data_IF_122887953554
#
_entry.id   IF_122887953554
#
_cell.length_a   1.000
_cell.length_b   1.000
_cell.length_c   1.000
_cell.angle_alpha   90.00
_cell.angle_beta   90.00
_cell.angle_gamma   90.00
#
_symmetry.space_group_name_H-M   'P 1'
#
loop_
_entity.id
_entity.type
_entity.pdbx_description
1 polymer ?
#
# COMPACT_ATOMS: atom_id res chain seq x y z
N UNK A 1 -39.71 23.84 -22.72
CA UNK A 1 -38.72 22.20 -23.56
C UNK A 1 -37.12 22.07 -22.56
N UNK A 2 -36.20 23.41 -23.04
CA UNK A 2 -34.99 23.35 -23.08
C UNK A 2 -34.51 22.16 -21.95
N UNK A 3 -35.01 23.17 -20.58
CA UNK A 3 -34.80 22.66 -19.31
C UNK A 3 -34.94 21.06 -18.55
N UNK A 4 -35.86 20.79 -19.53
CA UNK A 4 -36.54 19.26 -19.37
C UNK A 4 -36.07 18.32 -20.18
N UNK A 5 -35.27 18.82 -21.30
CA UNK A 5 -34.40 18.04 -22.05
C UNK A 5 -32.71 18.14 -21.20
N UNK A 6 -31.98 19.14 -20.85
CA UNK A 6 -30.96 19.14 -20.28
C UNK A 6 -31.25 18.20 -18.52
N UNK A 7 -31.83 18.19 -17.88
CA UNK A 7 -32.35 17.26 -16.97
C UNK A 7 -32.56 15.78 -17.33
N UNK A 8 -32.68 15.80 -18.40
CA UNK A 8 -33.13 14.44 -18.98
C UNK A 8 -31.57 13.24 -19.21
N UNK A 9 -30.55 14.70 -19.83
CA UNK A 9 -29.25 14.30 -20.27
C UNK A 9 -28.70 13.81 -18.86
N UNK A 10 -28.42 14.83 -18.10
CA UNK A 10 -27.83 15.34 -16.84
C UNK A 10 -27.91 13.80 -16.05
N UNK A 11 -29.54 13.18 -16.11
CA UNK A 11 -30.15 11.45 -15.78
C UNK A 11 -28.84 10.77 -16.33
N UNK A 12 -29.02 10.96 -18.00
CA UNK A 12 -28.65 9.20 -18.47
C UNK A 12 -27.17 9.41 -18.44
N UNK A 13 -26.32 11.05 -18.02
CA UNK A 13 -24.97 10.73 -18.04
C UNK A 13 -24.44 10.27 -16.58
N UNK A 14 -25.10 10.89 -15.53
CA UNK A 14 -25.18 10.02 -14.58
C UNK A 14 -25.22 8.63 -14.10
N UNK A 15 -26.18 7.80 -15.06
CA UNK A 15 -26.47 6.37 -15.14
C UNK A 15 -25.69 6.18 -15.43
N UNK A 16 -25.25 6.05 -16.70
CA UNK A 16 -23.60 5.90 -17.46
C UNK A 16 -23.07 5.67 -17.00
N UNK A 17 -22.24 7.16 -16.03
CA UNK A 17 -21.04 7.08 -15.13
C UNK A 17 -21.21 6.27 -14.23
N UNK A 18 -22.03 6.14 -13.57
CA UNK A 18 -22.21 4.75 -12.20
C UNK A 18 -22.26 3.73 -12.93
N UNK A 19 -22.55 3.41 -13.92
CA UNK A 19 -22.24 1.60 -15.00
C UNK A 19 -20.96 1.68 -14.76
N UNK A 20 -20.21 2.61 -15.50
CA UNK A 20 -19.05 2.42 -15.90
C UNK A 20 -18.37 2.54 -14.97
N UNK A 21 -18.07 2.97 -14.02
CA UNK A 21 -17.34 2.85 -12.69
C UNK A 21 -17.95 1.89 -11.95
N UNK A 22 -19.53 0.88 -11.90
CA UNK A 22 -19.89 -0.39 -11.72
C UNK A 22 -18.38 -1.49 -12.50
N UNK A 23 -18.65 -0.83 -13.60
CA UNK A 23 -18.21 -2.04 -14.62
C UNK A 23 -16.44 -2.23 -14.61
N UNK A 24 -16.06 -0.81 -14.08
CA UNK A 24 -14.38 -0.87 -13.56
C UNK A 24 -14.29 -1.45 -12.33
N UNK A 25 -14.85 -1.68 -11.74
CA UNK A 25 -14.95 -2.16 -10.25
C UNK A 25 -14.54 -3.57 -10.24
N UNK A 26 -15.99 -4.44 -10.92
CA UNK A 26 -15.63 -5.33 -11.37
C UNK A 26 -14.85 -6.17 -11.86
N UNK A 27 -14.20 -5.29 -13.31
CA UNK A 27 -12.93 -5.59 -13.79
C UNK A 27 -11.98 -6.13 -12.76
N UNK A 28 -11.89 -5.15 -11.95
CA UNK A 28 -11.19 -4.97 -11.15
C UNK A 28 -10.73 -6.17 -9.91
N UNK A 29 -11.46 -6.54 -9.77
CA UNK A 29 -11.97 -8.34 -9.33
C UNK A 29 -11.21 -9.35 -9.52
N UNK A 30 -10.83 -9.92 -11.03
CA UNK A 30 -10.13 -10.08 -11.85
C UNK A 30 -8.87 -9.95 -12.46
N UNK A 31 -8.72 -8.71 -12.22
CA UNK A 31 -7.25 -7.73 -12.36
C UNK A 31 -6.28 -7.69 -11.88
N UNK A 32 -4.80 -8.50 -11.29
CA UNK A 32 -4.12 -7.97 -10.36
C UNK A 32 -3.38 -6.70 -10.84
N UNK A 33 -3.02 -5.99 -9.75
CA UNK A 33 -2.10 -5.17 -9.50
C UNK A 33 -0.54 -5.06 -9.52
N UNK A 34 -0.27 -6.72 -9.66
CA UNK A 34 1.00 -6.76 -9.40
C UNK A 34 1.84 -6.98 -11.00
N UNK A 35 2.91 -6.38 -11.10
CA UNK A 35 3.55 -6.14 -12.75
C UNK A 35 4.34 -7.80 -12.83
N UNK A 36 3.78 -8.19 -14.36
CA UNK A 36 3.88 -9.82 -14.31
C UNK A 36 5.59 -10.38 -14.59
N UNK A 37 6.69 -9.35 -14.77
CA UNK A 37 7.76 -9.59 -15.21
C UNK A 37 8.20 -8.05 -14.26
N UNK A 38 9.83 -8.59 -13.28
CA UNK A 38 10.69 -7.84 -12.77
C UNK A 38 12.45 -7.94 -13.58
N UNK A 39 12.93 -7.18 -14.13
CA UNK A 39 14.17 -7.12 -14.75
C UNK A 39 14.94 -6.47 -13.63
N UNK A 40 16.29 -7.35 -13.99
CA UNK A 40 17.37 -7.25 -12.81
C UNK A 40 18.11 -5.33 -12.44
N UNK A 41 17.82 -4.84 -13.56
CA UNK A 41 18.30 -3.97 -13.54
C UNK A 41 17.19 -2.17 -13.18
N UNK A 42 15.99 -3.16 -12.84
CA UNK A 42 14.66 -2.51 -12.48
C UNK A 42 14.74 -2.13 -11.22
N UNK A 43 15.47 -3.48 -10.27
CA UNK A 43 15.59 -3.74 -9.14
C UNK A 43 16.51 -3.30 -8.34
N UNK A 44 16.62 -2.54 -6.67
CA UNK A 44 17.70 -1.74 -6.11
C UNK A 44 18.59 -3.30 -6.09
N UNK A 45 18.35 -4.47 -5.70
CA UNK A 45 18.86 -5.40 -5.18
C UNK A 45 18.86 -6.29 -6.17
N UNK A 46 20.48 -7.47 -5.98
CA UNK A 46 20.31 -8.47 -6.69
C UNK A 46 19.03 -9.45 -6.05
N UNK A 47 18.43 -10.46 -7.19
CA UNK A 47 17.78 -11.30 -6.35
C UNK A 47 16.32 -10.94 -5.29
N UNK A 48 16.40 -9.86 -5.73
CA UNK A 48 15.45 -8.90 -4.90
C UNK A 48 13.75 -9.45 -3.97
N UNK A 49 13.31 -10.01 -5.44
CA UNK A 49 11.81 -11.18 -5.51
C UNK A 49 12.29 -12.53 -5.92
N UNK A 50 12.29 -13.12 -4.67
CA UNK A 50 12.50 -14.87 -5.02
C UNK A 50 11.58 -15.72 -4.49
N UNK A 51 10.01 -14.96 -3.63
CA UNK A 51 8.98 -15.40 -3.76
C UNK A 51 7.84 -15.29 -4.83
N UNK A 52 7.00 -16.01 -5.06
CA UNK A 52 5.43 -15.30 -5.51
C UNK A 52 5.01 -15.23 -4.87
N UNK A 53 3.83 -14.48 -5.35
CA UNK A 53 2.38 -14.16 -4.28
C UNK A 53 1.93 -14.98 -3.28
N UNK A 54 1.56 -16.01 -4.03
CA UNK A 54 1.10 -17.10 -3.28
C UNK A 54 2.18 -17.64 -2.14
N UNK A 55 3.68 -18.25 -2.24
CA UNK A 55 4.61 -18.17 -1.71
C UNK A 55 4.71 -17.31 -0.48
N UNK A 56 4.67 -16.20 -0.63
CA UNK A 56 4.13 -15.07 0.32
C UNK A 56 3.58 -15.34 1.13
N UNK A 57 2.15 -15.18 0.48
CA UNK A 57 0.74 -15.30 1.37
C UNK A 57 0.35 -16.58 2.01
N UNK A 58 1.23 -17.76 2.06
CA UNK A 58 1.53 -18.99 2.57
C UNK A 58 2.34 -18.63 3.77
N UNK A 59 3.50 -17.87 3.39
CA UNK A 59 4.90 -17.86 4.34
C UNK A 59 4.81 -16.35 5.51
N UNK A 60 3.78 -15.75 5.12
CA UNK A 60 3.50 -14.78 6.08
C UNK A 60 2.50 -15.59 7.50
N UNK A 61 1.74 -17.02 7.46
CA UNK A 61 1.57 -17.32 8.65
C UNK A 61 2.59 -18.15 9.83
N UNK A 62 2.28 -18.07 10.62
CA UNK A 62 2.71 -17.93 11.69
C UNK A 62 3.13 -19.62 11.86
N UNK A 63 4.19 -20.22 11.99
CA UNK A 63 4.00 -21.61 12.08
C UNK A 63 4.06 -22.26 13.22
N UNK A 64 3.46 -23.56 13.66
CA UNK A 64 3.13 -24.11 14.55
C UNK A 64 4.60 -24.43 15.77
N UNK A 65 4.12 -23.73 16.84
CA UNK A 65 4.99 -23.20 17.73
C UNK A 65 6.22 -22.79 17.95
N UNK A 66 6.39 -21.62 16.95
CA UNK A 66 6.75 -20.20 16.41
C UNK A 66 6.58 -19.91 17.25
N UNK A 67 8.32 -18.80 18.42
CA UNK A 67 7.87 -17.97 19.59
C UNK A 67 8.03 -17.09 18.81
N UNK A 68 7.39 -15.89 19.28
CA UNK A 68 7.75 -14.51 19.10
C UNK A 68 8.57 -13.67 18.16
N UNK A 69 9.95 -14.04 18.83
CA UNK A 69 11.09 -13.42 18.12
C UNK A 69 11.39 -14.55 17.01
N UNK A 70 11.09 -15.86 17.04
CA UNK A 70 11.27 -16.81 15.77
C UNK A 70 10.65 -16.19 14.57
N UNK A 71 8.99 -15.80 14.53
CA UNK A 71 8.17 -15.69 13.74
C UNK A 71 8.80 -13.75 13.55
N UNK A 72 8.93 -12.74 14.42
CA UNK A 72 9.84 -11.58 14.24
C UNK A 72 11.14 -11.48 13.11
N UNK A 73 12.10 -12.79 13.55
CA UNK A 73 13.17 -12.80 12.51
C UNK A 73 12.34 -14.07 11.19
N UNK A 74 11.81 -14.67 11.23
CA UNK A 74 11.83 -15.22 10.13
C UNK A 74 10.40 -14.24 9.12
N UNK A 75 10.14 -13.40 9.39
CA UNK A 75 8.73 -13.05 8.72
C UNK A 75 9.73 -11.54 8.12
N UNK A 76 10.85 -10.78 8.87
CA UNK A 76 11.87 -10.08 8.41
C UNK A 76 12.40 -10.71 6.73
N UNK A 77 12.82 -11.91 6.42
CA UNK A 77 13.33 -12.70 5.73
C UNK A 77 12.01 -12.56 4.68
N UNK A 78 11.00 -13.04 4.91
CA UNK A 78 9.72 -13.31 3.95
C UNK A 78 9.10 -12.01 3.50
N UNK A 79 9.18 -10.89 3.99
CA UNK A 79 8.86 -9.94 3.42
C UNK A 79 9.70 -9.45 2.44
N UNK A 80 11.24 -9.24 2.70
CA UNK A 80 12.40 -8.71 1.69
C UNK A 80 12.41 -9.53 0.55
N UNK A 81 11.64 -11.29 1.03
CA UNK A 81 11.96 -12.09 -0.30
C UNK A 81 10.66 -11.88 -1.40
N UNK A 82 9.63 -11.54 -1.12
CA UNK A 82 8.27 -11.23 -1.24
C UNK A 82 7.87 -9.92 -2.19
N UNK A 83 8.68 -9.17 -2.05
CA UNK A 83 8.59 -7.39 -2.54
C UNK A 83 9.67 -7.01 -2.89
N UNK A 84 9.33 -6.44 -4.08
CA UNK A 84 10.81 -6.36 -5.09
C UNK A 84 11.27 -5.06 -4.60
N UNK A 85 12.26 -4.57 -4.27
CA UNK A 85 12.79 -2.87 -4.20
C UNK A 85 13.00 -2.17 -5.63
N UNK A 86 12.24 -1.79 -6.28
CA UNK A 86 12.00 -0.84 -7.58
C UNK A 86 12.94 0.10 -7.26
N UNK A 87 13.73 0.58 -8.41
CA UNK A 87 14.10 2.04 -8.37
C UNK A 87 13.01 3.00 -7.86
N UNK A 88 12.19 3.13 -7.12
CA UNK A 88 11.61 3.91 -6.94
C UNK A 88 10.86 4.95 -7.54
N UNK A 89 11.99 6.00 -8.18
CA UNK A 89 12.21 7.45 -8.66
C UNK A 89 11.98 7.63 -10.35
N UNK A 90 12.98 5.99 -10.45
CA UNK A 90 13.31 6.05 -12.11
C UNK A 90 12.75 6.06 -13.08
N UNK A 91 11.60 5.36 -12.39
CA UNK A 91 10.67 4.60 -13.66
C UNK A 91 8.96 5.58 -13.79
N UNK A 92 8.18 5.37 -15.04
CA UNK A 92 6.82 5.85 -14.74
C UNK A 92 5.99 5.31 -14.20
N UNK A 93 5.35 5.92 -13.03
CA UNK A 93 4.98 5.34 -11.93
C UNK A 93 3.35 4.31 -12.44
N UNK A 94 2.68 4.25 -13.79
CA UNK A 94 2.14 3.36 -14.00
C UNK A 94 2.69 1.92 -14.70
N UNK A 95 4.20 2.26 -14.83
CA UNK A 95 5.08 0.69 -14.93
C UNK A 95 4.93 -0.16 -13.99
N UNK A 96 5.17 0.09 -12.76
CA UNK A 96 4.91 -0.97 -11.82
C UNK A 96 4.00 -1.18 -11.10
N UNK A 97 2.56 -0.09 -11.51
CA UNK A 97 1.50 0.61 -10.56
C UNK A 97 1.25 1.26 -9.36
N UNK A 98 2.55 2.31 -9.41
CA UNK A 98 2.69 3.07 -8.33
C UNK A 98 1.95 3.65 -8.55
N UNK A 99 1.27 4.46 -9.27
CA UNK A 99 -0.09 4.45 -9.52
C UNK A 99 -1.27 4.23 -9.50
N UNK A 100 -2.29 4.21 -8.50
CA UNK A 100 -3.22 2.77 -8.17
C UNK A 100 -3.74 2.99 -9.34
N UNK A 101 -3.87 1.48 -10.05
CA UNK A 101 -4.66 1.83 -11.44
C UNK A 101 -6.32 1.82 -11.05
N UNK A 102 -6.40 2.45 -11.96
CA UNK A 102 -8.23 2.96 -12.19
C UNK A 102 -9.45 1.74 -11.99
N UNK A 103 -8.97 0.33 -12.38
CA UNK A 103 -9.67 -0.37 -11.75
C UNK A 103 -9.38 -1.00 -10.56
N UNK A 104 -8.61 -0.87 -9.93
CA UNK A 104 -7.94 -1.18 -8.27
C UNK A 104 -8.73 0.01 -7.39
N UNK A 105 -8.79 1.08 -7.75
CA UNK A 105 -9.63 2.02 -6.81
C UNK A 105 -9.27 3.57 -7.94
N UNK A 106 -10.54 3.91 -8.66
CA UNK A 106 -10.40 5.19 -9.13
C UNK A 106 -10.19 5.91 -8.90
N UNK A 107 -10.37 6.79 -7.28
CA UNK A 107 -10.40 7.51 -6.74
C UNK A 107 -9.06 7.75 -6.37
N UNK A 108 -8.34 6.86 -5.84
CA UNK A 108 -6.77 6.91 -5.84
C UNK A 108 -5.94 7.26 -6.96
N UNK A 109 -6.83 6.73 -8.46
CA UNK A 109 -5.99 7.09 -9.56
C UNK A 109 -6.65 8.12 -9.54
N UNK A 110 -7.62 8.36 -9.40
CA UNK A 110 -7.78 10.39 -10.14
C UNK A 110 -7.02 11.26 -9.10
N UNK A 111 -6.98 11.05 -8.11
CA UNK A 111 -5.99 11.89 -7.36
C UNK A 111 -4.38 11.83 -7.69
N UNK A 112 -3.77 10.67 -7.96
CA UNK A 112 -2.53 10.79 -8.32
C UNK A 112 -2.60 11.15 -9.81
N UNK A 113 -3.29 11.09 -10.51
CA UNK A 113 -2.92 11.41 -12.16
C UNK A 113 -3.57 13.10 -12.04
N UNK A 114 -4.20 13.82 -11.14
CA UNK A 114 -4.60 15.00 -11.16
C UNK A 114 -4.24 15.97 -9.95
N UNK A 115 -4.36 15.47 -8.61
CA UNK A 115 -4.17 16.42 -7.97
C UNK A 115 -2.74 17.29 -7.55
N UNK A 116 -1.55 16.62 -8.46
CA UNK A 116 -0.63 16.91 -8.31
C UNK A 116 0.61 16.85 -7.42
N UNK A 117 -0.31 15.86 -6.26
CA UNK A 117 0.45 15.29 -4.87
C UNK A 117 0.86 13.91 -4.98
N UNK A 118 2.89 13.94 -4.48
CA UNK A 118 3.57 13.17 -4.91
C UNK A 118 3.29 11.84 -4.33
N UNK A 119 2.84 11.83 -3.44
CA UNK A 119 1.88 10.54 -2.75
C UNK A 119 1.07 9.92 -2.95
N UNK A 120 0.49 10.37 -3.91
CA UNK A 120 -0.56 9.69 -4.67
C UNK A 120 0.10 9.48 -6.53
N UNK A 121 1.00 9.93 -6.81
CA UNK A 121 1.13 10.06 -8.16
C UNK A 121 2.22 8.25 -7.54
N UNK A 122 2.39 8.28 -6.79
CA UNK A 122 3.41 7.06 -5.94
C UNK A 122 2.85 6.53 -5.24
N UNK A 123 1.62 5.52 -5.05
CA UNK A 123 1.28 5.56 -3.74
C UNK A 123 2.21 4.14 -3.02
N UNK A 124 1.93 4.84 -1.58
CA UNK A 124 2.26 3.93 -0.72
C UNK A 124 1.21 3.12 -0.07
N UNK A 125 0.68 1.58 0.51
CA UNK A 125 -0.62 1.52 0.69
C UNK A 125 -0.23 1.54 2.11
N UNK A 126 -1.67 1.69 3.11
CA UNK A 126 -1.87 1.16 4.48
C UNK A 126 -2.04 0.07 4.79
N UNK A 127 -2.79 -0.86 3.41
CA UNK A 127 -3.11 -2.08 4.19
C UNK A 127 -1.97 -2.99 3.68
N UNK A 128 -1.39 -4.08 4.62
CA UNK A 128 -0.48 -4.79 3.60
C UNK A 128 -0.87 -5.59 3.08
N UNK A 129 -1.96 -6.48 2.64
CA UNK A 129 -2.71 -7.07 1.71
C UNK A 129 -2.31 -6.30 0.25
N UNK A 130 -2.51 -5.39 0.67
CA UNK A 130 -2.77 -5.05 -0.81
C UNK A 130 -1.13 -4.71 -1.25
N UNK A 131 -0.48 -4.03 -0.62
CA UNK A 131 1.18 -4.33 -0.76
C UNK A 131 1.97 -5.18 -0.99
N UNK A 132 1.16 -6.75 -0.69
CA UNK A 132 2.19 -7.68 -0.63
C UNK A 132 1.43 -8.26 -2.07
N UNK A 133 0.33 -7.80 -2.24
CA UNK A 133 -0.47 -8.04 -4.10
C UNK A 133 0.05 -7.38 -4.82
N UNK A 134 0.67 -6.03 -4.53
CA UNK A 134 1.36 -5.37 -5.32
C UNK A 134 2.79 -5.84 -5.55
N UNK A 135 3.63 -6.46 -4.69
CA UNK A 135 4.76 -7.31 -5.18
C UNK A 135 5.82 -6.00 -5.18
N UNK A 136 5.49 -5.00 -4.86
CA UNK A 136 6.55 -3.87 -4.95
C UNK A 136 6.59 -3.02 -3.51
N UNK A 137 7.63 -2.12 -2.57
CA UNK A 137 7.76 -1.42 -2.06
C UNK A 137 9.21 -0.68 -1.55
N UNK A 138 9.24 -0.06 -0.57
CA UNK A 138 10.41 0.34 -0.34
C UNK A 138 10.79 0.11 1.20
N UNK A 139 11.75 0.07 2.16
CA UNK A 139 11.83 0.44 3.68
C UNK A 139 10.37 0.65 3.90
N UNK A 140 9.91 2.06 3.74
CA UNK A 140 8.03 2.24 4.27
C UNK A 140 6.92 1.25 4.16
N UNK A 141 7.12 0.99 3.07
CA UNK A 141 6.35 -0.01 2.74
C UNK A 141 6.50 -1.83 3.16
N UNK A 142 7.77 -2.24 3.19
CA UNK A 142 8.61 -3.03 4.41
C UNK A 142 7.76 -3.30 5.61
N UNK A 143 8.35 -1.91 6.57
CA UNK A 143 8.09 -1.93 7.48
C UNK A 143 6.64 -1.88 8.36
N UNK A 144 5.78 -1.07 7.21
CA UNK A 144 4.18 -0.78 7.45
C UNK A 144 3.77 -2.13 6.93
N UNK A 145 4.42 -3.55 6.33
CA UNK A 145 3.90 -4.81 6.14
C UNK A 145 3.92 -5.30 7.49
N UNK A 146 5.52 -5.38 7.80
CA UNK A 146 6.22 -6.36 8.96
C UNK A 146 5.23 -5.55 9.92
N UNK A 147 4.93 -4.59 9.92
CA UNK A 147 4.30 -3.83 11.89
C UNK A 147 2.90 -4.48 11.16
N UNK A 148 1.73 -4.37 10.34
CA UNK A 148 0.48 -4.85 10.62
C UNK A 148 1.04 -7.13 11.00
N UNK A 149 1.68 -7.22 10.49
CA UNK A 149 1.94 -8.82 10.64
C UNK A 149 2.23 -9.15 12.02
N UNK A 150 2.78 -8.29 12.79
CA UNK A 150 3.11 -8.69 14.31
C UNK A 150 1.88 -7.80 15.18
N UNK A 151 1.62 -7.32 14.77
CA UNK A 151 -0.04 -6.84 15.24
C UNK A 151 -1.17 -7.97 15.21
N UNK A 152 -1.17 -8.59 14.16
CA UNK A 152 -1.99 -9.73 13.86
C UNK A 152 -1.40 -11.06 14.90
N UNK A 153 0.02 -11.02 15.34
CA UNK A 153 0.34 -11.90 16.56
C UNK A 153 0.05 -11.47 18.28
N UNK A 154 -0.30 -10.26 18.01
CA UNK A 154 -0.33 -9.78 19.44
C UNK A 154 1.34 -9.21 19.76
N UNK A 155 2.09 -9.13 18.39
CA UNK A 155 3.78 -8.90 19.14
C UNK A 155 4.07 -6.91 19.15
N UNK A 156 4.01 -6.39 19.84
CA UNK A 156 4.24 -5.02 20.06
C UNK A 156 5.64 -4.46 19.61
N UNK A 157 5.48 -3.63 19.12
CA UNK A 157 6.15 -3.24 17.51
C UNK A 157 5.91 -1.88 17.03
N UNK A 158 6.89 -0.78 17.02
CA UNK A 158 6.85 0.46 16.23
C UNK A 158 7.67 0.97 15.29
N UNK A 159 7.54 1.06 14.15
CA UNK A 159 7.59 1.85 13.00
C UNK A 159 9.26 2.46 13.46
N UNK A 160 10.12 2.57 13.06
CA UNK A 160 11.20 3.25 13.27
C UNK A 160 11.76 4.12 12.41
N UNK A 161 11.67 5.43 12.28
CA UNK A 161 12.16 6.73 10.64
C UNK A 161 13.86 7.27 11.16
N UNK A 162 14.46 6.69 10.00
CA UNK A 162 15.99 7.38 10.12
C UNK A 162 15.30 8.22 9.09
N UNK A 163 16.38 9.68 9.41
CA UNK A 163 16.57 10.13 8.08
C UNK A 163 17.35 9.49 6.50
N UNK A 164 15.95 9.58 6.00
CA UNK A 164 16.09 8.13 4.88
C UNK A 164 16.64 6.96 4.85
N UNK A 165 15.61 6.08 5.74
CA UNK A 165 15.59 4.63 6.00
C UNK A 165 14.56 4.56 6.76
N UNK A 166 13.45 3.55 7.13
CA UNK A 166 12.79 3.02 7.29
C UNK A 166 13.19 1.41 8.35
N UNK A 167 12.84 1.26 9.70
CA UNK A 167 13.15 -0.41 9.99
C UNK A 167 12.13 -0.68 10.75
N UNK A 168 11.86 -1.22 11.72
CA UNK A 168 10.75 -2.14 12.88
C UNK A 168 11.48 -2.22 13.93
N UNK A 169 10.84 -1.92 15.42
CA UNK A 169 11.38 -2.28 16.66
C UNK A 169 10.33 -3.29 17.07
N UNK A 170 10.68 -4.38 17.58
CA UNK A 170 9.46 -5.18 18.03
C UNK A 170 10.33 -5.43 19.60
N UNK A 171 9.07 -5.45 20.58
CA UNK A 171 8.95 -5.97 22.21
C UNK A 171 8.32 -6.91 22.50
N UNK A 172 9.37 -7.96 22.93
CA UNK A 172 8.97 -9.26 23.34
C UNK A 172 8.88 -9.36 24.89
N UNK A 173 8.11 -10.72 25.46
CA UNK A 173 7.64 -10.83 26.90
C UNK A 173 8.80 -10.99 27.69
N UNK A 174 9.92 -11.23 27.68
CA UNK A 174 11.25 -11.00 28.49
C UNK A 174 11.94 -9.47 28.38
N UNK A 175 10.92 -8.80 27.96
CA UNK A 175 11.42 -6.92 28.01
C UNK A 175 12.42 -7.06 27.18
N UNK A 176 13.22 -7.88 26.18
CA UNK A 176 13.66 -7.46 25.27
C UNK A 176 12.96 -6.80 23.91
N UNK A 177 13.88 -5.71 23.02
CA UNK A 177 13.46 -5.21 22.31
C UNK A 177 14.81 -4.89 21.09
N UNK A 178 14.10 -6.15 19.97
CA UNK A 178 14.96 -6.08 18.74
C UNK A 178 14.38 -5.21 17.21
N UNK A 179 15.81 -4.94 16.94
CA UNK A 179 15.19 -4.51 15.67
C UNK A 179 14.89 -4.97 13.83
N UNK A 180 14.20 -5.01 12.85
CA UNK A 180 14.39 -5.69 12.04
C UNK A 180 14.11 -4.52 10.64
N UNK A 181 14.96 -4.92 9.56
CA UNK A 181 14.77 -4.13 8.66
C UNK A 181 14.17 -4.99 7.22
N UNK A 182 13.01 -4.87 7.34
CA UNK A 182 12.28 -5.96 5.87
C UNK A 182 12.40 -6.02 4.92
N UNK A 183 12.97 -4.88 4.40
CA UNK A 183 13.63 -4.11 3.25
C UNK A 183 14.99 -4.84 2.53
N UNK A 184 15.69 -4.95 3.51
CA UNK A 184 17.31 -5.95 3.56
C UNK A 184 17.09 -7.08 3.55
N UNK A 185 15.88 -7.56 4.75
CA UNK A 185 15.50 -8.94 5.25
C UNK A 185 17.04 -8.85 6.53
N UNK A 186 17.66 -7.93 6.78
CA UNK A 186 18.79 -8.02 8.13
C UNK A 186 17.82 -7.93 9.45
N UNK A 187 17.93 -8.48 10.27
CA UNK A 187 17.69 -9.20 11.46
C UNK A 187 18.46 -8.07 12.27
N UNK A 188 18.33 -7.38 13.47
CA UNK A 188 19.59 -6.66 13.86
C UNK A 188 18.92 -7.23 15.82
N UNK A 189 19.86 -7.41 16.63
CA UNK A 189 19.81 -8.19 17.74
C UNK A 189 20.28 -6.84 18.68
N UNK A 190 19.72 -6.13 18.44
CA UNK A 190 19.35 -5.14 19.48
C UNK A 190 18.50 -3.60 19.31
N UNK A 191 18.64 -2.95 20.01
CA UNK A 191 17.14 -1.70 20.30
C UNK A 191 17.48 -0.67 19.04
N UNK A 192 16.51 0.17 18.65
CA UNK A 192 16.90 1.11 17.89
C UNK A 192 17.75 2.27 18.79
N UNK A 193 17.75 2.82 20.13
CA UNK A 193 19.37 3.32 21.10
C UNK A 193 20.34 2.66 20.56
N UNK A 194 20.37 1.27 20.69
CA UNK A 194 21.87 0.85 21.01
C UNK A 194 22.51 0.70 18.90
N UNK A 195 21.36 0.93 18.46
CA UNK A 195 21.87 1.30 16.73
C UNK A 195 22.92 2.41 16.81
N UNK A 196 22.44 3.19 16.90
CA UNK A 196 23.55 4.71 17.51
C UNK A 196 24.91 4.60 18.10
N UNK A 197 24.88 3.53 19.10
CA UNK A 197 26.20 3.32 19.50
C UNK A 197 27.24 2.40 18.80
N UNK A 198 26.38 1.80 18.01
CA UNK A 198 26.78 0.64 17.43
C UNK A 198 27.05 0.82 15.70
N UNK A 199 26.87 2.00 15.49
CA UNK A 199 26.20 1.91 14.00
C UNK A 199 27.10 1.63 12.87
N UNK A 200 28.92 1.37 13.40
CA UNK A 200 29.59 0.76 12.42
C UNK A 200 29.14 -1.18 12.36
N UNK A 201 29.08 -1.45 13.45
CA UNK A 201 28.78 -3.35 13.58
C UNK A 201 27.69 -3.09 13.00
N UNK A 202 26.95 -2.49 13.55
CA UNK A 202 25.14 -3.07 12.31
C UNK A 202 25.59 -2.68 10.88
N UNK A 203 26.21 -2.06 10.46
CA UNK A 203 26.72 -2.03 8.95
C UNK A 203 27.38 -3.22 8.56
N UNK A 204 28.08 -3.74 8.99
CA UNK A 204 28.45 -5.26 8.86
C UNK A 204 27.47 -5.96 8.47
N UNK A 205 26.19 -6.13 9.55
CA UNK A 205 25.25 -7.51 9.45
C UNK A 205 24.59 -7.63 7.95
N UNK A 206 24.65 -5.63 6.86
CA UNK A 206 24.27 -6.18 5.75
C UNK A 206 25.19 -6.45 4.84
N UNK A 207 26.43 -6.25 4.78
CA UNK A 207 27.38 -7.20 3.91
C UNK A 207 27.32 -8.74 4.46
N UNK A 208 27.18 -8.95 5.45
CA UNK A 208 26.80 -10.41 5.78
C UNK A 208 26.10 -10.77 5.21
N UNK A 209 24.24 -10.19 5.36
CA UNK A 209 23.47 -10.81 4.61
C UNK A 209 23.69 -10.76 2.94
N UNK A 210 24.65 -10.25 2.67
CA UNK A 210 25.26 -9.76 0.60
C UNK A 210 24.82 -9.07 0.13
N UNK A 211 24.70 -7.86 0.83
CA UNK A 211 25.02 -6.41 0.39
C UNK A 211 26.44 -5.93 0.15
N UNK A 212 26.22 -4.78 -0.69
CA UNK A 212 27.23 -4.08 -1.11
C UNK A 212 27.99 -3.45 -0.03
N UNK A 213 29.83 -3.51 0.13
CA UNK A 213 30.30 -2.45 1.02
C UNK A 213 29.95 -0.90 0.64
N UNK A 214 29.11 -0.48 0.01
CA UNK A 214 28.52 0.79 0.14
C UNK A 214 27.12 0.79 0.65
N UNK A 215 26.29 0.10 0.93
CA UNK A 215 25.36 -0.59 1.54
C UNK A 215 25.74 -0.45 3.09
N UNK A 216 26.31 -0.95 3.40
CA UNK A 216 27.25 -1.05 4.32
C UNK A 216 27.61 0.23 5.17
N UNK A 217 28.43 1.22 4.60
CA UNK A 217 28.68 2.27 4.70
C UNK A 217 27.52 3.44 4.54
N UNK A 218 26.04 3.32 4.28
CA UNK A 218 25.13 3.96 3.95
C UNK A 218 24.38 3.72 5.26
N UNK A 219 24.29 2.58 5.39
CA UNK A 219 23.79 1.77 6.85
C UNK A 219 24.25 2.53 8.18
N UNK A 220 25.86 2.44 8.59
CA UNK A 220 26.33 2.98 9.13
C UNK A 220 26.23 3.89 9.84
N UNK A 221 26.20 5.04 8.82
CA UNK A 221 25.73 6.62 8.46
C UNK A 221 24.52 6.88 8.68
N UNK A 222 23.23 6.22 8.96
CA UNK A 222 22.39 6.39 8.66
C UNK A 222 21.69 6.16 10.16
N UNK A 223 22.05 4.99 11.07
CA UNK A 223 21.84 4.72 12.21
C UNK A 223 22.48 5.23 13.05
N UNK A 224 23.83 6.50 12.54
CA UNK A 224 24.49 7.76 13.56
C UNK A 224 23.14 8.68 13.79
N UNK A 225 22.26 8.94 13.07
CA UNK A 225 21.24 10.11 12.71
C UNK A 225 20.40 9.59 14.29
N UNK A 226 19.64 10.83 14.65
CA UNK A 226 18.31 10.86 15.46
C UNK A 226 17.36 10.06 14.41
N UNK A 227 16.27 8.96 15.23
CA UNK A 227 15.25 8.78 14.80
C UNK A 227 13.83 8.41 15.76
N UNK A 228 12.60 8.76 14.74
CA UNK A 228 11.42 8.93 15.08
C UNK A 228 10.46 7.58 15.56
N UNK A 229 10.08 7.09 16.67
CA UNK A 229 9.14 5.84 16.77
C UNK A 229 7.66 6.38 16.29
N UNK A 230 6.97 5.44 15.50
CA UNK A 230 5.49 5.68 15.43
C UNK A 230 5.08 4.45 15.59
N UNK A 231 3.79 4.28 16.54
CA UNK A 231 2.83 3.27 17.20
C UNK A 231 2.32 2.68 16.03
N UNK A 232 2.60 2.22 15.37
CA UNK A 232 1.76 1.55 14.05
C UNK A 232 1.53 2.37 13.08
N UNK A 233 0.90 1.98 11.81
CA UNK A 233 0.94 2.32 10.51
C UNK A 233 -0.37 3.47 10.80
N UNK A 234 -1.42 2.90 11.75
CA UNK A 234 -1.92 4.38 11.83
C UNK A 234 -1.22 5.74 12.17
N UNK A 235 -0.54 5.65 13.18
CA UNK A 235 0.16 6.72 13.67
C UNK A 235 1.05 7.31 12.50
N UNK A 236 2.18 6.68 11.84
CA UNK A 236 3.28 6.75 10.67
C UNK A 236 1.90 7.47 9.49
N UNK A 237 1.23 6.94 8.87
CA UNK A 237 0.58 7.81 8.21
C UNK A 237 -1.14 7.56 7.94
N UNK A 238 -1.45 8.97 9.06
CA UNK A 238 -2.77 8.68 9.69
C UNK A 238 -3.61 9.55 8.72
N UNK A 239 -3.54 10.24 7.78
CA UNK A 239 -4.51 11.10 6.98
C UNK A 239 -4.43 10.26 5.69
N UNK A 240 -3.36 9.58 5.46
CA UNK A 240 -3.59 8.33 4.12
C UNK A 240 -4.21 7.08 4.57
N UNK A 241 -3.48 6.38 5.82
CA UNK A 241 -4.52 4.89 6.19
C UNK A 241 -6.50 5.74 6.24
N UNK A 242 -6.51 6.33 6.61
CA UNK A 242 -8.04 6.59 6.47
C UNK A 242 -8.34 6.97 5.03
N UNK A 243 -7.91 7.57 4.42
CA UNK A 243 -7.78 8.17 3.07
C UNK A 243 -8.31 6.58 2.52
N UNK A 244 -7.44 5.72 2.38
CA UNK A 244 -7.44 4.32 2.03
C UNK A 244 -8.85 4.13 2.11
N UNK A 245 -8.64 3.14 3.48
CA UNK A 245 -10.28 2.88 4.08
C UNK A 245 -11.49 3.07 3.70
N UNK A 246 -11.77 4.60 3.61
CA UNK A 246 -12.78 5.36 3.10
C UNK A 246 -12.76 5.37 1.47
N UNK A 247 -12.20 5.27 0.57
CA UNK A 247 -12.06 4.98 -0.54
C UNK A 247 -12.30 3.83 -1.30
N UNK A 248 -11.71 2.91 -0.70
CA UNK A 248 -12.02 1.36 -0.74
C UNK A 248 -13.39 0.77 -0.14
N UNK A 249 -13.89 1.68 0.73
CA UNK A 249 -14.92 1.48 0.99
C UNK A 249 -16.23 1.80 -0.11
N UNK A 250 -16.33 3.29 -0.30
CA UNK A 250 -17.02 4.33 -1.10
C UNK A 250 -16.47 4.07 -2.48
N UNK A 251 -15.94 3.10 -2.91
CA UNK A 251 -15.98 2.33 -4.54
C UNK A 251 -16.91 2.02 -4.84
N UNK A 252 -17.70 1.38 -3.99
CA UNK A 252 -19.02 0.79 -4.49
C UNK A 252 -19.98 0.94 -4.02
N UNK A 253 -20.12 1.93 -3.16
CA UNK A 253 -21.80 2.50 -3.20
C UNK A 253 -21.60 3.49 -3.76
N UNK A 254 -21.06 4.77 -4.31
CA UNK A 254 -20.74 5.66 -5.18
C UNK A 254 -21.54 5.47 -6.50
N UNK A 255 -21.04 4.21 -7.48
CA UNK A 255 -21.22 4.07 -8.61
C UNK A 255 -22.69 3.45 -8.72
N UNK A 256 -23.23 2.85 -7.32
CA UNK A 256 -24.99 2.66 -7.26
C UNK A 256 -25.76 3.96 -6.94
N UNK A 257 -24.94 4.79 -6.05
CA UNK A 257 -25.79 5.88 -5.79
C UNK A 257 -26.04 6.88 -7.12
N UNK A 258 -25.00 6.88 -8.07
CA UNK A 258 -25.09 7.74 -8.89
C UNK A 258 -26.06 7.27 -10.32
N UNK A 259 -26.16 5.28 -10.56
CA UNK A 259 -27.51 4.77 -11.09
C UNK A 259 -28.65 5.30 -10.34
N UNK A 260 -28.49 5.14 -9.59
CA UNK A 260 -30.31 5.15 -8.65
C UNK A 260 -30.46 6.95 -8.77
N UNK A 261 -30.06 7.33 -8.78
CA UNK A 261 -30.37 9.32 -8.40
C UNK A 261 -30.39 9.48 -10.05
N UNK A 262 -29.62 9.00 -11.39
CA UNK A 262 -29.99 9.20 -12.11
C UNK A 262 -31.14 8.82 -12.85
N UNK A 263 -31.60 7.57 -12.37
CA UNK A 263 -32.81 6.50 -13.28
C UNK A 263 -33.83 7.64 -12.33
N UNK A 264 -33.97 7.69 -11.12
CA UNK A 264 -34.99 8.57 -10.31
C UNK A 264 -35.26 10.07 -11.28
N UNK A 265 -34.04 10.79 -11.10
CA UNK A 265 -34.27 11.90 -12.10
C UNK A 265 -35.14 11.81 -13.77
N UNK A 266 -34.47 10.83 -14.13
CA UNK A 266 -35.26 10.31 -15.77
C UNK A 266 -36.41 9.74 -15.72
N UNK A 267 -36.58 9.05 -14.74
CA UNK A 267 -37.99 8.64 -14.35
C UNK A 267 -39.23 10.10 -14.33
N UNK A 268 -39.05 10.37 -12.99
CA UNK A 268 -39.37 11.82 -12.80
C UNK A 268 -39.77 12.81 -13.81
N UNK A 269 -38.82 12.84 -15.01
CA UNK A 269 -39.29 13.87 -15.64
C UNK A 269 -40.07 13.58 -16.81
N UNK A 270 -40.20 12.07 -17.31
CA UNK A 270 -40.66 11.10 -18.04
C UNK A 270 -42.29 11.09 -17.77
N UNK A 271 -42.64 10.85 -16.38
CA UNK A 271 -44.03 11.50 -15.81
C UNK A 271 -44.19 12.64 -15.73
N UNK A 272 -43.70 13.50 -15.81
CA UNK A 272 -43.82 14.86 -16.08
C UNK A 272 -44.21 15.49 -17.37
N UNK A 273 -43.52 14.71 -18.20
CA UNK A 273 -44.07 15.40 -19.12
C UNK A 273 -45.43 14.62 -19.80
N UNK A 274 -45.49 13.32 -19.67
CA UNK A 274 -46.90 12.43 -19.55
C UNK A 274 -48.00 13.46 -19.39
N UNK A 275 -48.00 13.67 -17.75
CA UNK A 275 -48.57 14.67 -17.14
C UNK A 275 -48.99 15.71 -17.67
N UNK A 276 -48.05 16.51 -18.71
CA UNK A 276 -48.12 18.14 -18.98
C UNK A 276 -48.93 17.59 -20.43
N UNK A 277 -48.76 16.38 -21.14
CA UNK A 277 -49.28 15.89 -22.49
C UNK A 277 -50.72 15.32 -22.14
N UNK A 278 -51.29 14.84 -21.26
CA UNK A 278 -52.48 14.53 -20.82
C UNK A 278 -53.45 15.57 -20.37
N UNK A 279 -53.44 17.16 -19.98
CA UNK A 279 -53.69 18.25 -19.38
C UNK A 279 -53.80 19.25 -20.51
N UNK A 280 -53.49 18.71 -22.10
CA UNK A 280 -53.78 19.44 -23.10
C UNK A 280 -54.73 18.72 -24.08
N UNK A 281 -55.04 17.17 -24.03
CA UNK A 281 -56.13 16.90 -24.55
C UNK A 281 -57.20 17.48 -23.39
#
# INVERSE_FOLDING_TARGET
MQRASMLKWIGIITVLTGVSLTGINIYGLFHTIRPAVFFSDELRFKDDITLTLQQTEQAINRKKNESPQQYASRITKVIASGIAHIKWDDYDSRRFNQLVPIWDNYFLYFMGKYSGIPEFQRYHFANYQRSINRGIGICGDASMIMSQLLDKQNIKNQIITFPGHVILAAKFADGSEKSYDPDFGVIIDKSPEELKINHKSIGKLYTAAGYTANDQRIMSRIYNNHFERWNGVKHFITNKYYFEKITYLLKWPLPLLLIFIGLFKSIKIEIQKRRIKKGKQ
#
